data_IF_522579729255
#
_entry.id   IF_522579729255
#
_cell.length_a   1.000
_cell.length_b   1.000
_cell.length_c   1.000
_cell.angle_alpha   90.00
_cell.angle_beta   90.00
_cell.angle_gamma   90.00
#
_symmetry.space_group_name_H-M   'P 1'
#
loop_
_entity.id
_entity.type
_entity.pdbx_description
1 polymer ?
#
# COMPACT_ATOMS: atom_id res chain seq x y z
N UNK A 1 0.60 18.33 12.20
CA UNK A 1 0.41 18.16 10.48
C UNK A 1 0.84 17.07 10.67
N UNK A 2 0.58 16.43 8.92
CA UNK A 2 1.14 15.60 8.49
C UNK A 2 1.96 16.14 7.59
N UNK A 3 3.28 15.67 7.32
CA UNK A 3 4.59 15.43 6.44
C UNK A 3 4.59 14.05 5.54
N UNK A 4 5.21 14.71 4.13
CA UNK A 4 5.54 13.18 3.56
C UNK A 4 4.56 13.30 2.14
N UNK A 5 5.83 12.73 1.30
CA UNK A 5 4.99 12.77 0.04
C UNK A 5 3.64 12.23 -0.17
N UNK A 6 2.20 12.64 -0.94
CA UNK A 6 0.91 11.64 -0.46
C UNK A 6 1.03 11.18 -2.18
N UNK A 7 1.90 10.22 -2.15
CA UNK A 7 1.77 9.31 -3.18
C UNK A 7 1.75 7.92 -2.94
N UNK A 8 1.11 6.80 -3.81
CA UNK A 8 1.64 5.57 -2.77
C UNK A 8 3.02 5.06 -3.00
N UNK A 9 3.31 3.96 -2.17
CA UNK A 9 4.68 3.59 -1.99
C UNK A 9 5.19 4.30 -1.00
N UNK A 10 4.93 5.88 -0.74
CA UNK A 10 5.49 6.97 0.06
C UNK A 10 5.07 6.78 1.92
N UNK A 11 6.15 7.37 2.32
CA UNK A 11 5.52 7.53 4.03
C UNK A 11 4.67 8.94 4.11
N UNK A 12 3.65 9.08 4.63
CA UNK A 12 3.33 10.43 5.35
C UNK A 12 3.36 9.82 7.31
N UNK A 13 3.93 11.09 7.57
CA UNK A 13 4.56 11.38 9.18
C UNK A 13 3.89 12.29 9.71
N UNK A 14 2.65 11.57 10.33
CA UNK A 14 1.56 12.18 11.17
C UNK A 14 2.71 12.98 12.55
N UNK A 15 3.36 14.11 12.38
CA UNK A 15 3.90 15.35 13.71
C UNK A 15 2.67 16.15 14.57
N UNK A 16 2.49 15.12 16.02
CA UNK A 16 1.24 15.81 16.84
C UNK A 16 2.42 16.78 17.98
N UNK A 17 2.29 18.21 17.75
CA UNK A 17 3.35 18.94 19.09
C UNK A 17 2.52 18.49 20.33
N UNK A 18 3.19 18.17 21.41
CA UNK A 18 2.54 18.50 22.74
C UNK A 18 2.47 19.50 23.16
N UNK A 19 0.96 19.90 23.42
CA UNK A 19 0.53 21.05 23.85
C UNK A 19 0.14 20.90 25.20
N UNK A 20 0.43 21.78 26.30
CA UNK A 20 0.10 21.74 27.57
C UNK A 20 -0.21 20.09 28.86
N UNK A 21 0.84 19.90 28.35
CA UNK A 21 0.95 18.58 29.32
C UNK A 21 0.59 17.28 28.95
N UNK A 22 0.15 17.45 27.31
CA UNK A 22 -0.10 15.61 26.99
C UNK A 22 1.74 15.55 26.83
N UNK A 23 1.75 13.81 27.57
CA UNK A 23 3.02 13.17 27.03
C UNK A 23 2.85 12.03 26.21
N UNK A 24 1.11 11.49 26.04
CA UNK A 24 0.70 10.77 24.84
C UNK A 24 -0.06 10.97 23.57
N UNK A 25 0.10 10.53 22.56
CA UNK A 25 -1.08 10.27 21.99
C UNK A 25 -1.30 9.59 21.07
N UNK A 26 -2.29 8.59 20.97
CA UNK A 26 -2.77 7.41 20.36
C UNK A 26 -3.27 8.21 18.87
N UNK A 27 -2.67 7.30 17.43
CA UNK A 27 -2.46 7.69 16.10
C UNK A 27 -3.49 6.72 15.62
N UNK A 28 -4.84 7.05 14.59
CA UNK A 28 -5.25 6.22 13.74
C UNK A 28 -5.23 7.21 12.59
N UNK A 29 -4.81 6.18 11.47
CA UNK A 29 -5.25 6.59 10.25
C UNK A 29 -6.57 6.18 9.74
N UNK A 30 -7.04 7.31 8.84
CA UNK A 30 -8.65 6.78 8.48
C UNK A 30 -8.63 7.34 6.91
N UNK A 31 -9.52 6.58 5.97
CA UNK A 31 -9.27 6.56 4.57
C UNK A 31 -11.24 7.18 4.82
N UNK A 32 -11.28 8.18 4.32
CA UNK A 32 -12.73 8.57 3.32
C UNK A 32 -12.94 8.59 1.60
N UNK A 33 -13.93 8.25 1.63
CA UNK A 33 -14.77 8.03 0.21
C UNK A 33 -15.93 9.27 0.13
N UNK A 34 -15.44 9.43 -1.22
CA UNK A 34 -16.44 10.55 -1.90
C UNK A 34 -17.70 10.56 -1.74
N UNK A 35 -18.83 9.57 -1.31
CA UNK A 35 -19.92 9.37 -0.78
C UNK A 35 -19.75 9.93 0.90
N UNK A 36 -18.58 10.58 1.61
CA UNK A 36 -18.81 10.75 3.01
C UNK A 36 -18.78 9.81 4.02
N UNK A 37 -18.39 8.49 3.88
CA UNK A 37 -18.07 7.35 4.77
C UNK A 37 -16.96 7.72 4.77
N UNK A 38 -16.43 6.71 6.20
CA UNK A 38 -14.88 6.53 5.99
C UNK A 38 -14.69 5.28 6.70
N UNK A 39 -13.59 4.93 6.55
CA UNK A 39 -13.14 3.59 7.03
C UNK A 39 -11.67 3.70 7.94
N UNK A 40 -11.68 2.98 9.08
CA UNK A 40 -10.70 2.64 9.71
C UNK A 40 -9.33 1.60 9.25
N UNK A 41 -8.12 2.29 8.86
CA UNK A 41 -7.20 1.75 8.45
C UNK A 41 -6.65 1.01 9.23
N UNK A 42 -7.03 -0.82 8.99
CA UNK A 42 -6.50 -1.65 9.90
C UNK A 42 -5.07 -1.80 10.63
N UNK A 43 -4.69 -2.14 11.74
CA UNK A 43 -3.40 -1.46 11.78
C UNK A 43 -2.29 -0.10 11.87
N UNK A 44 -3.20 1.02 11.43
CA UNK A 44 -2.53 1.98 11.07
C UNK A 44 -2.41 2.73 12.30
N UNK A 45 -2.00 2.43 12.98
CA UNK A 45 -2.03 2.69 14.41
C UNK A 45 -0.84 3.82 14.88
N UNK A 46 0.85 4.08 14.04
CA UNK A 46 1.59 4.41 14.15
C UNK A 46 1.67 6.05 13.61
N UNK A 47 2.26 7.15 14.02
CA UNK A 47 2.66 8.09 13.26
C UNK A 47 2.68 8.20 11.92
N UNK A 48 3.32 7.19 11.54
CA UNK A 48 3.93 7.03 10.53
C UNK A 48 3.25 5.97 9.45
N UNK A 49 2.75 6.18 8.46
CA UNK A 49 1.78 5.49 7.24
C UNK A 49 1.77 5.72 6.08
N UNK A 50 2.32 4.53 5.43
CA UNK A 50 2.67 4.48 4.01
C UNK A 50 1.64 4.22 3.28
N UNK A 51 1.40 5.10 2.21
CA UNK A 51 -0.09 5.20 1.11
C UNK A 51 0.01 3.92 0.59
N UNK A 52 -0.89 3.68 -0.16
CA UNK A 52 -1.35 1.84 -0.50
C UNK A 52 -1.68 2.47 -1.54
N UNK A 53 -1.81 1.79 -2.98
CA UNK A 53 -3.01 1.80 -3.94
C UNK A 53 -4.40 1.61 -3.45
N UNK A 54 -4.60 0.72 -2.72
CA UNK A 54 -5.89 1.23 -1.80
C UNK A 54 -6.59 2.60 -1.70
N UNK A 55 -5.53 3.53 -1.43
CA UNK A 55 -5.91 4.70 -0.64
C UNK A 55 -6.19 5.84 -2.26
N UNK A 56 -5.75 5.66 -3.17
CA UNK A 56 -6.07 6.42 -4.56
C UNK A 56 -7.23 6.47 -4.56
N UNK A 57 -7.69 7.47 -5.04
CA UNK A 57 -9.34 8.48 -4.89
C UNK A 57 -9.45 8.73 -3.71
N UNK A 58 -9.36 8.38 -2.72
CA UNK A 58 -9.69 8.46 -1.42
C UNK A 58 -9.04 9.96 -0.33
N UNK A 59 -9.66 10.03 0.43
CA UNK A 59 -8.81 11.20 1.91
C UNK A 59 -8.46 10.47 2.25
N UNK A 60 -7.08 10.96 2.58
CA UNK A 60 -6.31 10.11 3.76
C UNK A 60 -6.42 11.14 5.08
N UNK A 61 -6.64 10.32 6.15
CA UNK A 61 -6.45 11.66 7.62
C UNK A 61 -5.97 10.81 8.64
N UNK A 62 -5.31 11.27 9.54
CA UNK A 62 -4.79 11.16 10.74
C UNK A 62 -5.67 11.53 11.93
N UNK A 63 -6.17 10.56 12.65
CA UNK A 63 -6.99 11.00 13.87
C UNK A 63 -6.10 10.71 15.27
N UNK A 64 -5.62 11.91 15.90
CA UNK A 64 -4.81 11.88 17.29
C UNK A 64 -5.84 12.09 18.46
N UNK A 65 -5.87 11.44 19.57
CA UNK A 65 -6.26 11.43 20.83
C UNK A 65 -5.22 11.58 21.79
N UNK A 66 -5.70 12.95 21.93
CA UNK A 66 -4.12 13.31 23.31
C UNK A 66 -4.55 12.63 24.67
N UNK A 67 -3.54 12.03 25.26
CA UNK A 67 -3.29 11.50 26.75
C UNK A 67 -2.65 12.11 28.03
N UNK A 68 -3.93 12.77 28.59
CA UNK A 68 -3.02 13.63 29.78
C UNK A 68 -2.35 11.97 31.28
N UNK A 69 -1.65 12.81 31.60
CA UNK A 69 -0.81 11.92 32.39
C UNK A 69 -1.17 11.03 33.53
N UNK A 70 -2.43 11.45 33.11
CA UNK A 70 -3.43 10.40 34.29
C UNK A 70 -3.99 9.16 33.12
N UNK A 71 -3.87 8.97 32.03
CA UNK A 71 -4.54 8.42 31.11
C UNK A 71 -6.42 8.56 30.76
N UNK A 72 -6.36 10.20 30.79
CA UNK A 72 -7.69 10.33 30.38
C UNK A 72 -7.29 11.02 28.80
N UNK A 73 -8.30 10.33 27.77
CA UNK A 73 -8.33 11.26 26.71
C UNK A 73 -8.81 12.43 26.87
N UNK A 74 -8.34 13.40 25.91
CA UNK A 74 -8.68 14.16 25.47
C UNK A 74 -9.68 14.39 24.04
N UNK A 75 -10.12 15.37 23.28
CA UNK A 75 -11.33 14.91 22.27
C UNK A 75 -10.28 15.00 21.18
N UNK A 76 -10.71 14.31 20.31
CA UNK A 76 -10.31 13.81 19.02
C UNK A 76 -9.93 14.74 18.28
N UNK A 77 -8.61 14.84 17.66
CA UNK A 77 -7.79 15.87 16.97
C UNK A 77 -8.11 15.51 15.52
N UNK A 78 -8.58 15.59 14.21
CA UNK A 78 -8.24 15.02 12.57
C UNK A 78 -7.63 16.19 11.95
N UNK A 79 -6.59 15.34 11.15
CA UNK A 79 -5.69 15.98 10.36
C UNK A 79 -5.82 15.66 9.04
N UNK A 80 -6.35 16.10 7.72
CA UNK A 80 -6.21 15.55 6.66
C UNK A 80 -4.75 15.23 5.89
N UNK A 81 -4.43 14.98 5.20
CA UNK A 81 -3.29 14.55 3.94
C UNK A 81 -3.61 15.44 2.87
N UNK A 82 -2.59 15.47 2.26
CA UNK A 82 -2.09 15.89 0.98
C UNK A 82 -3.63 17.58 0.99
N UNK A 83 -3.13 18.24 1.55
CA UNK A 83 -4.16 19.19 1.54
C UNK A 83 -5.80 19.30 1.38
N UNK A 84 -5.66 18.04 2.03
CA UNK A 84 -7.38 17.89 2.26
C UNK A 84 -7.78 17.17 0.19
N UNK A 85 -6.83 16.63 -0.27
CA UNK A 85 -7.12 16.26 -1.56
C UNK A 85 -6.78 15.01 -1.82
N UNK A 86 -7.73 14.28 -2.52
CA UNK A 86 -7.50 13.03 -2.84
C UNK A 86 -6.17 12.25 -2.75
N UNK A 87 -5.80 11.28 -2.56
CA UNK A 87 -4.80 10.70 -3.48
C UNK A 87 -4.80 9.96 -4.64
N UNK A 88 -3.67 10.54 -5.11
CA UNK A 88 -3.26 10.14 -6.89
C UNK A 88 -2.31 9.81 -7.27
N UNK A 89 -2.61 8.69 -8.23
CA UNK A 89 -0.94 8.17 -8.61
C UNK A 89 -0.12 9.25 -9.72
N UNK A 90 1.23 9.05 -9.57
CA UNK A 90 1.74 10.07 -10.56
C UNK A 90 1.33 10.21 -12.12
N UNK A 91 1.18 9.50 -12.36
CA UNK A 91 0.05 9.73 -13.54
C UNK A 91 -1.59 9.37 -14.08
N UNK A 92 -1.84 9.91 -14.19
CA UNK A 92 -3.81 9.50 -14.56
C UNK A 92 -3.57 9.05 -15.88
N UNK A 93 -2.49 8.46 -16.57
CA UNK A 93 -2.41 7.61 -17.56
C UNK A 93 -2.88 6.03 -17.34
N UNK A 94 -2.74 5.85 -15.94
CA UNK A 94 -3.04 4.54 -15.56
C UNK A 94 -4.28 4.07 -14.97
N UNK A 95 -5.62 4.64 -14.96
CA UNK A 95 -6.95 4.85 -14.52
C UNK A 95 -7.80 4.62 -15.64
N UNK A 96 -7.97 3.39 -15.89
CA UNK A 96 -8.94 2.83 -17.12
C UNK A 96 -10.23 2.24 -16.54
N UNK A 97 -11.37 2.92 -16.96
CA UNK A 97 -12.91 2.22 -16.57
C UNK A 97 -13.24 1.50 -18.23
N UNK A 98 -13.34 0.41 -17.75
CA UNK A 98 -13.43 -0.54 -18.68
C UNK A 98 -14.83 -0.40 -19.62
N UNK A 99 -15.85 0.56 -19.40
CA UNK A 99 -17.02 0.50 -19.82
C UNK A 99 -16.67 1.87 -20.74
N UNK A 100 -15.43 2.52 -20.84
CA UNK A 100 -14.92 3.38 -21.93
C UNK A 100 -14.46 2.58 -22.68
N UNK A 101 -13.86 1.27 -23.05
CA UNK A 101 -13.50 0.30 -24.29
C UNK A 101 -14.00 -0.23 -24.85
N UNK A 102 -15.00 -0.74 -24.32
CA UNK A 102 -16.44 -1.71 -25.23
C UNK A 102 -17.31 -0.64 -25.61
N UNK A 103 -17.17 -0.34 -26.74
CA UNK A 103 -17.93 -0.17 -27.73
C UNK A 103 -18.70 -1.15 -29.09
N UNK A 104 -19.86 -0.71 -29.75
CA UNK A 104 -20.24 -1.70 -30.76
C UNK A 104 -19.42 -2.30 -31.33
N UNK A 105 -18.44 -1.43 -31.81
CA UNK A 105 -16.88 -1.80 -33.47
C UNK A 105 -15.46 -2.15 -32.35
N UNK A 106 -15.92 -2.48 -31.27
CA UNK A 106 -14.44 -3.16 -30.47
C UNK A 106 -14.23 -4.67 -31.27
N UNK A 107 -12.88 -4.41 -32.16
CA UNK A 107 -12.31 -5.54 -32.53
C UNK A 107 -11.32 -6.17 -31.93
N UNK A 108 -11.42 -7.27 -31.34
CA UNK A 108 -10.43 -8.31 -30.84
C UNK A 108 -8.99 -7.89 -31.25
N UNK A 109 -8.40 -7.44 -30.60
CA UNK A 109 -6.94 -7.76 -31.24
C UNK A 109 -6.17 -9.22 -31.98
N UNK A 110 -5.00 -8.85 -32.48
CA UNK A 110 -4.54 -10.64 -32.95
C UNK A 110 -4.13 -11.01 -31.45
N UNK A 111 -4.42 -12.39 -31.26
CA UNK A 111 -3.34 -13.14 -30.33
C UNK A 111 -2.11 -13.15 -30.48
N UNK A 112 -1.62 -13.00 -29.29
CA UNK A 112 0.31 -12.95 -28.95
C UNK A 112 0.55 -14.38 -29.09
N UNK A 113 1.36 -14.59 -29.71
CA UNK A 113 2.02 -15.64 -30.22
C UNK A 113 2.90 -16.49 -28.84
N UNK A 114 2.77 -15.52 -27.88
CA UNK A 114 3.62 -16.27 -26.45
C UNK A 114 2.80 -16.32 -25.76
N UNK A 115 1.31 -16.04 -25.81
CA UNK A 115 0.70 -16.33 -24.92
C UNK A 115 0.17 -17.25 -24.04
N UNK A 116 1.05 -17.93 -23.93
CA UNK A 116 1.03 -19.52 -23.49
C UNK A 116 1.28 -19.64 -21.81
N UNK A 117 1.83 -18.54 -21.88
CA UNK A 117 1.88 -18.33 -20.13
C UNK A 117 0.89 -17.11 -19.18
N UNK A 118 -0.31 -17.17 -20.00
CA UNK A 118 -1.48 -16.40 -19.72
C UNK A 118 -1.93 -16.61 -17.65
N UNK A 119 -1.51 -16.66 -16.88
CA UNK A 119 -2.84 -16.74 -15.44
C UNK A 119 -2.99 -15.45 -15.14
N UNK A 120 -4.16 -15.93 -14.52
CA UNK A 120 -5.61 -14.91 -13.65
C UNK A 120 -4.70 -14.37 -12.52
N UNK A 121 -5.23 -13.35 -12.37
CA UNK A 121 -4.41 -12.34 -11.19
C UNK A 121 -5.24 -12.61 -10.19
N UNK A 122 -4.98 -13.47 -9.35
CA UNK A 122 -5.51 -14.07 -7.72
C UNK A 122 -6.19 -12.40 -7.56
N UNK A 123 -7.25 -12.75 -6.89
CA UNK A 123 -8.18 -11.40 -6.24
C UNK A 123 -8.50 -10.30 -7.17
N UNK A 124 -8.17 -10.36 -8.45
CA UNK A 124 -8.73 -9.70 -9.79
C UNK A 124 -9.72 -9.94 -10.31
N UNK A 125 -10.69 -9.99 -9.26
CA UNK A 125 -12.59 -10.27 -9.74
C UNK A 125 -13.47 -9.03 -9.82
N UNK A 126 -13.09 -7.58 -9.72
CA UNK A 126 -13.22 -6.55 -9.72
C UNK A 126 -12.85 -5.80 -11.30
N UNK A 127 -13.62 -5.24 -12.36
CA UNK A 127 -13.47 -4.54 -13.38
C UNK A 127 -12.40 -3.14 -12.85
N UNK A 128 -12.02 -3.01 -11.63
CA UNK A 128 -10.68 -2.51 -11.28
C UNK A 128 -9.74 -3.01 -10.64
N UNK A 129 -8.87 -2.96 -11.32
CA UNK A 129 -7.17 -3.52 -11.24
C UNK A 129 -6.03 -2.32 -10.83
N UNK A 130 -5.09 -2.19 -9.85
CA UNK A 130 -4.39 -1.60 -9.51
C UNK A 130 -3.18 -2.34 -9.93
N UNK A 131 -2.44 -2.11 -10.67
CA UNK A 131 -1.10 -2.28 -11.02
C UNK A 131 -0.10 -2.17 -10.26
N UNK A 132 0.68 -3.37 -9.93
CA UNK A 132 1.72 -3.55 -9.07
C UNK A 132 2.73 -3.66 -9.15
N UNK A 133 4.13 -3.46 -8.69
CA UNK A 133 5.35 -4.11 -8.98
C UNK A 133 5.89 -5.12 -9.57
N UNK A 134 4.43 -6.22 -9.29
CA UNK A 134 4.82 -7.62 -10.05
C UNK A 134 4.50 -7.69 -11.82
N UNK A 135 3.67 -6.83 -12.16
CA UNK A 135 3.27 -6.38 -12.81
C UNK A 135 4.01 -5.19 -14.22
N UNK A 136 5.35 -5.49 -13.30
CA UNK A 136 6.12 -4.72 -14.90
C UNK A 136 6.77 -6.14 -15.52
N UNK A 137 6.80 -5.59 -17.18
CA UNK A 137 6.84 -5.84 -18.18
C UNK A 137 6.09 -7.03 -18.54
N UNK A 138 5.09 -7.08 -18.01
CA UNK A 138 4.02 -7.66 -18.47
C UNK A 138 3.11 -7.18 -19.08
N UNK A 139 1.80 -7.62 -19.77
CA UNK A 139 1.04 -7.44 -20.34
C UNK A 139 -0.52 -7.71 -19.89
N UNK A 140 -1.23 -6.87 -19.42
CA UNK A 140 -2.45 -6.85 -18.62
C UNK A 140 -4.20 -7.20 -19.78
N UNK A 141 -4.73 -7.88 -19.32
CA UNK A 141 -5.74 -7.83 -20.23
C UNK A 141 -7.30 -8.69 -19.01
N UNK A 142 -7.74 -7.88 -19.41
CA UNK A 142 -9.86 -8.31 -18.67
C UNK A 142 -10.04 -8.87 -19.77
N UNK A 143 -10.60 -10.40 -18.75
CA UNK A 143 -11.13 -11.39 -19.83
C UNK A 143 -12.61 -11.24 -18.99
N UNK A 144 -13.71 -10.87 -19.96
CA UNK A 144 -15.40 -10.92 -19.75
C UNK A 144 -16.06 -11.67 -20.94
N UNK A 145 -17.16 -12.06 -20.25
CA UNK A 145 -18.12 -12.76 -21.07
C UNK A 145 -19.24 -11.83 -20.70
N UNK A 146 -19.87 -11.07 -22.53
CA UNK A 146 -21.23 -10.03 -21.61
C UNK A 146 -22.12 -11.33 -22.14
N UNK A 147 -23.26 -10.19 -21.06
CA UNK A 147 -24.99 -10.79 -20.66
C UNK A 147 -25.60 -10.07 -21.41
N UNK A 148 -26.69 -11.05 -22.39
CA UNK A 148 -27.45 -9.66 -22.85
C UNK A 148 -28.71 -9.79 -22.11
N UNK A 149 -29.81 -8.92 -22.32
CA UNK A 149 -30.91 -8.71 -21.29
C UNK A 149 -31.78 -9.59 -21.09
N UNK A 150 -31.63 -10.69 -21.85
CA UNK A 150 -31.82 -11.97 -21.72
C UNK A 150 -31.34 -12.70 -20.45
N UNK A 151 -30.21 -12.58 -19.79
CA UNK A 151 -29.41 -13.47 -19.54
C UNK A 151 -28.64 -14.35 -20.34
N UNK A 152 -28.41 -14.49 -21.44
CA UNK A 152 -27.47 -15.34 -22.41
C UNK A 152 -26.51 -14.78 -22.34
N UNK A 153 -25.16 -15.64 -22.43
CA UNK A 153 -23.47 -15.28 -22.44
C UNK A 153 -23.16 -15.21 -23.87
N UNK A 154 -22.63 -14.76 -24.34
CA UNK A 154 -21.60 -14.13 -25.30
C UNK A 154 -20.33 -14.72 -25.45
N UNK A 155 -19.39 -14.23 -26.65
CA UNK A 155 -18.25 -15.01 -26.54
C UNK A 155 -17.40 -14.01 -25.60
N UNK A 156 -16.04 -14.87 -25.24
CA UNK A 156 -15.38 -14.84 -24.31
C UNK A 156 -14.75 -13.35 -24.92
N UNK A 157 -14.45 -11.82 -24.11
CA UNK A 157 -14.24 -10.53 -24.87
C UNK A 157 -12.36 -10.33 -24.06
N UNK A 158 -11.67 -10.06 -24.81
CA UNK A 158 -10.33 -9.52 -24.01
C UNK A 158 -9.79 -8.53 -24.05
N UNK A 159 -9.56 -7.56 -23.32
CA UNK A 159 -9.66 -6.00 -23.33
C UNK A 159 -8.25 -5.57 -22.58
N UNK A 160 -7.49 -5.20 -23.58
CA UNK A 160 -5.76 -5.14 -23.08
C UNK A 160 -6.04 -3.62 -22.51
N UNK A 161 -5.39 -3.80 -21.13
CA UNK A 161 -4.76 -2.48 -20.68
C UNK A 161 -3.43 -1.82 -21.49
N UNK A 162 -3.37 -0.28 -21.70
CA UNK A 162 -2.21 -0.07 -21.97
C UNK A 162 -1.67 -0.19 -23.49
N UNK A 163 -3.04 -0.27 -24.44
CA UNK A 163 -2.75 -0.77 -25.79
C UNK A 163 -2.20 -1.65 -26.11
N UNK A 164 -2.40 -2.82 -25.47
CA UNK A 164 -1.45 -3.77 -25.06
C UNK A 164 0.03 -3.83 -25.36
N UNK A 165 0.72 -2.53 -24.38
CA UNK A 165 1.65 -2.38 -24.70
C UNK A 165 1.90 -3.27 -23.03
N UNK A 166 3.23 -3.48 -22.96
CA UNK A 166 3.81 -3.80 -21.34
C UNK A 166 3.42 -2.87 -20.01
N UNK A 167 3.38 -2.90 -19.16
CA UNK A 167 3.50 -1.98 -18.01
C UNK A 167 5.03 -1.37 -17.61
N UNK A 168 5.26 -0.33 -17.96
CA UNK A 168 6.60 -0.23 -17.93
C UNK A 168 6.64 0.94 -16.19
N UNK A 169 7.97 0.38 -15.28
CA UNK A 169 8.07 1.20 -14.42
C UNK A 169 7.64 2.45 -14.05
N UNK A 170 7.29 3.42 -13.30
CA UNK A 170 7.29 4.93 -13.27
C UNK A 170 8.61 5.27 -13.65
N UNK A 171 8.74 5.97 -13.78
CA UNK A 171 10.47 7.02 -14.39
C UNK A 171 10.98 7.81 -13.34
N UNK A 172 9.70 8.10 -12.34
CA UNK A 172 10.07 8.45 -11.10
C UNK A 172 10.70 7.45 -10.23
N UNK A 173 10.12 6.63 -10.33
CA UNK A 173 10.64 4.94 -9.37
C UNK A 173 11.46 4.22 -9.87
N UNK A 174 11.41 4.23 -11.10
CA UNK A 174 12.84 4.53 -11.90
C UNK A 174 13.83 4.60 -11.78
N UNK A 175 14.24 6.04 -11.60
CA UNK A 175 15.08 6.65 -11.35
C UNK A 175 15.68 6.30 -9.86
N UNK A 176 14.43 6.40 -8.90
CA UNK A 176 14.74 6.09 -7.58
C UNK A 176 15.59 4.63 -7.25
N UNK A 177 15.00 3.90 -8.31
CA UNK A 177 15.92 2.05 -7.94
C UNK A 177 17.33 2.85 -8.65
N UNK A 178 17.41 3.16 -9.39
CA UNK A 178 19.17 3.47 -10.28
C UNK A 178 19.22 3.86 -8.87
N UNK A 179 19.36 5.36 -8.61
CA UNK A 179 19.99 6.10 -7.51
C UNK A 179 20.52 4.93 -6.52
N UNK A 180 19.46 3.81 -5.63
CA UNK A 180 20.10 3.08 -4.85
C UNK A 180 20.69 2.01 -5.31
N UNK A 181 20.11 1.32 -6.63
CA UNK A 181 21.45 0.21 -7.42
C UNK A 181 23.00 1.40 -7.43
N UNK A 182 23.01 2.64 -7.78
CA UNK A 182 24.14 3.23 -8.08
C UNK A 182 24.86 3.34 -6.62
N UNK A 183 24.12 3.80 -5.36
CA UNK A 183 24.94 4.00 -4.05
C UNK A 183 24.89 2.90 -3.48
N UNK A 184 24.67 1.61 -3.53
CA UNK A 184 25.07 0.02 -3.33
C UNK A 184 24.46 -0.14 -2.33
N UNK A 185 24.15 0.47 -1.63
CA UNK A 185 23.59 0.48 0.01
C UNK A 185 22.52 1.14 -0.07
N UNK A 186 21.10 0.85 0.32
CA UNK A 186 19.78 1.16 0.56
C UNK A 186 19.29 0.51 1.90
N UNK A 187 18.62 1.28 3.11
CA UNK A 187 18.05 1.22 4.68
C UNK A 187 16.52 1.09 3.95
N UNK A 188 15.76 0.12 4.24
CA UNK A 188 14.30 0.59 4.31
C UNK A 188 13.64 0.67 6.11
N UNK A 189 12.81 0.96 6.19
CA UNK A 189 12.57 0.54 7.63
C UNK A 189 10.87 -0.10 7.31
N UNK A 190 10.67 -1.10 7.98
CA UNK A 190 9.40 -2.05 8.10
C UNK A 190 9.17 -1.80 9.09
N UNK A 191 7.74 -2.24 9.54
CA UNK A 191 7.19 -2.77 10.70
C UNK A 191 6.25 -3.47 10.87
N UNK A 192 6.72 -5.00 11.74
CA UNK A 192 5.95 -5.92 11.75
C UNK A 192 4.95 -5.88 13.31
N UNK A 193 3.85 -6.86 13.79
CA UNK A 193 3.38 -6.50 14.23
C UNK A 193 2.63 -7.99 14.66
N UNK A 194 3.04 -8.86 15.62
CA UNK A 194 2.80 -9.96 15.77
C UNK A 194 2.41 -9.88 17.35
N UNK A 195 1.38 -10.99 17.20
CA UNK A 195 0.20 -11.19 18.35
C UNK A 195 0.71 -12.64 18.81
N UNK A 196 1.63 -12.77 20.15
CA UNK A 196 2.29 -13.74 20.54
C UNK A 196 1.32 -14.47 22.08
N UNK A 197 1.21 -15.23 21.93
CA UNK A 197 0.30 -16.05 22.64
C UNK A 197 1.38 -16.33 24.05
N UNK A 198 0.66 -16.36 25.60
CA UNK A 198 1.43 -16.04 26.71
C UNK A 198 2.17 -17.58 26.81
N UNK A 199 3.29 -17.45 27.19
CA UNK A 199 4.10 -18.61 27.55
C UNK A 199 4.91 -19.34 26.36
N UNK A 200 5.31 -18.69 25.21
CA UNK A 200 5.56 -19.07 23.79
C UNK A 200 6.90 -18.42 24.21
N UNK A 201 8.09 -18.70 23.75
CA UNK A 201 9.26 -17.83 23.11
C UNK A 201 9.24 -17.96 21.52
N UNK A 202 9.50 -16.94 20.86
CA UNK A 202 9.27 -16.61 19.58
C UNK A 202 10.63 -15.73 19.11
N UNK A 203 10.95 -16.81 17.98
CA UNK A 203 11.66 -16.17 17.09
C UNK A 203 11.52 -15.84 15.45
N UNK A 204 11.91 -14.58 15.06
CA UNK A 204 11.41 -14.00 14.07
C UNK A 204 12.75 -14.42 12.96
N UNK A 205 12.62 -15.32 11.86
CA UNK A 205 13.87 -15.19 11.12
C UNK A 205 12.81 -14.97 9.71
N UNK A 206 13.98 -13.90 9.65
CA UNK A 206 14.49 -13.09 7.76
C UNK A 206 15.07 -13.98 7.34
N UNK A 207 14.19 -14.58 6.05
CA UNK A 207 14.92 -15.41 5.48
C UNK A 207 15.29 -14.41 4.56
N UNK A 208 16.46 -14.84 3.75
CA UNK A 208 16.81 -14.15 2.10
C UNK A 208 16.73 -15.01 1.45
N UNK A 209 15.92 -14.95 0.40
CA UNK A 209 15.65 -16.22 -0.49
C UNK A 209 17.20 -16.36 -1.72
N UNK A 210 17.90 -15.99 -1.26
CA UNK A 210 19.79 -16.28 -1.57
C UNK A 210 20.67 -16.05 -0.82
N UNK A 211 20.60 -15.92 0.47
CA UNK A 211 21.82 -15.35 1.55
C UNK A 211 21.63 -16.39 3.17
N UNK A 212 22.04 -15.71 3.89
CA UNK A 212 21.95 -16.40 5.22
C UNK A 212 20.76 -15.57 5.69
N UNK A 213 20.19 -16.61 6.33
CA UNK A 213 19.00 -15.97 6.92
C UNK A 213 19.94 -15.10 8.49
N UNK A 214 18.95 -14.31 8.84
CA UNK A 214 19.08 -13.10 10.11
C UNK A 214 17.99 -13.41 10.93
N UNK A 215 18.10 -14.04 12.23
CA UNK A 215 17.44 -14.85 13.50
C UNK A 215 17.29 -13.40 14.23
N UNK A 216 16.11 -12.59 14.56
CA UNK A 216 16.40 -11.88 15.83
C UNK A 216 15.47 -12.60 16.17
N UNK A 217 16.16 -12.97 18.01
CA UNK A 217 15.71 -13.49 19.04
C UNK A 217 14.97 -12.78 20.12
N UNK A 218 13.79 -12.82 20.58
CA UNK A 218 13.08 -12.08 21.21
C UNK A 218 12.67 -13.23 22.49
N UNK A 219 13.62 -12.56 23.80
CA UNK A 219 13.42 -13.34 25.06
C UNK A 219 12.32 -12.48 26.19
N UNK A 220 11.44 -13.80 26.28
CA UNK A 220 10.13 -13.13 27.26
C UNK A 220 9.62 -11.29 27.55
N UNK A 221 8.84 -11.17 26.97
CA UNK A 221 8.51 -9.89 27.01
C UNK A 221 8.11 -9.16 28.32
N UNK A 222 8.09 -10.09 29.72
CA UNK A 222 7.94 -9.60 30.58
C UNK A 222 8.19 -8.60 31.32
N UNK A 223 9.59 -8.29 31.27
CA UNK A 223 10.23 -6.68 31.31
C UNK A 223 9.87 -5.46 30.76
N UNK A 224 10.11 -5.59 29.07
CA UNK A 224 9.93 -4.35 28.26
C UNK A 224 8.81 -3.26 27.92
N UNK A 225 7.49 -3.83 28.52
CA UNK A 225 6.76 -3.00 28.69
C UNK A 225 6.83 -1.59 29.73
N UNK A 226 7.74 -1.33 30.08
CA UNK A 226 8.57 -0.18 31.45
C UNK A 226 9.48 0.77 30.75
N UNK A 227 10.22 0.31 29.45
CA UNK A 227 10.54 1.20 28.58
C UNK A 227 10.51 1.52 27.56
N UNK A 228 10.00 2.28 27.10
CA UNK A 228 9.26 2.65 25.56
C UNK A 228 10.32 2.25 24.27
N UNK A 229 9.57 1.88 23.56
CA UNK A 229 9.97 1.54 21.92
C UNK A 229 11.56 1.68 21.96
N UNK A 230 12.15 1.00 21.72
CA UNK A 230 13.38 0.99 21.11
C UNK A 230 13.28 0.39 19.59
N UNK A 231 14.11 1.16 19.21
CA UNK A 231 14.33 1.03 17.59
C UNK A 231 15.72 0.22 17.42
N UNK A 232 14.91 -0.90 16.98
CA UNK A 232 16.51 -1.45 16.04
C UNK A 232 16.91 -1.90 14.53
N UNK A 233 17.62 -0.56 14.72
CA UNK A 233 18.44 -0.67 13.14
C UNK A 233 19.44 -1.52 12.67
N UNK A 234 18.82 -2.15 12.00
CA UNK A 234 20.33 -3.08 11.50
C UNK A 234 20.61 -3.20 10.16
N UNK A 235 21.86 -2.53 9.55
CA UNK A 235 22.79 -1.92 8.32
C UNK A 235 22.86 -3.46 7.90
N UNK A 236 22.48 -3.98 7.00
CA UNK A 236 22.73 -5.03 6.37
C UNK A 236 23.60 -4.76 5.32
N UNK A 237 25.26 -4.68 5.51
CA UNK A 237 26.30 -4.25 4.47
C UNK A 237 26.09 -5.18 3.15
N UNK A 238 26.05 -4.76 2.21
CA UNK A 238 26.59 -5.82 1.12
C UNK A 238 28.29 -5.99 0.66
N UNK A 239 28.51 -7.33 0.68
CA UNK A 239 30.15 -7.58 0.36
C UNK A 239 30.23 -7.25 -1.28
#
# INVERSE_FOLDING_TARGET
MITGDPKPGRALLGCGNAVRGTIECMFQWVRYYEDGTSEYIEGATNPEYVVTADDVDKYIALECIPMNNQGRQGKVVRVFANDQRKITVASNKNYFKFQDLINDDYQQPPPLSDADDSYDLEGATNPEYIVTADDVDKIIALECVPVDNKGRQGEIMRVFANEQKKITCDPEMQQEIDNYMLAGQKSFSASLLIKIPQGLTTKIVLTRPRGSSLAVDFHDVRHWMKKGRQKHETTCASM
#
